data_IF_590664406301
#
_entry.id   IF_590664406301
#
_cell.length_a   1.000
_cell.length_b   1.000
_cell.length_c   1.000
_cell.angle_alpha   90.00
_cell.angle_beta   90.00
_cell.angle_gamma   90.00
#
_symmetry.space_group_name_H-M   'P 1'
#
loop_
_entity.id
_entity.type
_entity.pdbx_description
1 polymer ?
#
# COMPACT_ATOMS: atom_id res chain seq x y z
N UNK A 1 -6.64 -0.50 -6.07
CA UNK A 1 -6.94 1.54 -5.23
C UNK A 1 -6.12 0.57 -3.60
N UNK A 2 -6.92 -0.43 -3.05
CA UNK A 2 -6.18 -0.60 -2.06
C UNK A 2 -4.78 -0.73 -1.20
N UNK A 3 -4.20 -1.17 -1.73
CA UNK A 3 -2.90 -1.69 -1.99
C UNK A 3 -1.91 0.10 -1.73
N UNK A 4 -2.62 0.96 -2.61
CA UNK A 4 -1.77 1.83 -2.56
C UNK A 4 -2.45 2.76 -1.58
N UNK A 5 -3.57 2.76 -0.77
CA UNK A 5 -4.00 3.77 0.30
C UNK A 5 -3.48 2.90 1.61
N UNK A 6 -2.78 1.57 1.58
CA UNK A 6 -2.25 1.25 2.71
C UNK A 6 -0.94 2.14 2.41
N UNK A 7 -0.18 1.81 1.54
CA UNK A 7 1.17 2.44 1.47
C UNK A 7 1.40 3.62 1.64
N UNK A 8 0.07 4.93 1.27
CA UNK A 8 0.30 5.97 1.42
C UNK A 8 -0.21 6.78 2.72
N UNK A 9 -1.02 5.72 3.01
CA UNK A 9 -1.27 5.69 5.14
C UNK A 9 0.20 5.91 5.72
N UNK A 10 0.79 4.72 5.36
CA UNK A 10 2.12 4.50 6.18
C UNK A 10 3.41 6.00 5.69
N UNK A 11 3.31 6.57 4.55
CA UNK A 11 4.01 7.69 4.09
C UNK A 11 3.42 8.67 4.77
N UNK A 12 2.41 8.97 5.53
CA UNK A 12 1.69 10.54 5.89
C UNK A 12 0.57 11.00 4.94
N UNK A 13 -0.12 10.43 4.24
CA UNK A 13 -0.27 10.99 2.73
C UNK A 13 -1.78 9.96 2.61
N UNK A 14 -2.32 10.08 1.08
CA UNK A 14 -3.00 9.70 0.92
C UNK A 14 -3.27 9.11 -0.78
N UNK A 15 -4.10 8.77 -1.16
CA UNK A 15 -4.26 7.76 -2.76
C UNK A 15 -5.55 7.10 -3.18
N UNK A 16 -5.87 7.04 -4.18
CA UNK A 16 -6.83 6.59 -4.84
C UNK A 16 -6.68 6.08 -6.03
N UNK A 17 -7.78 5.11 -6.60
CA UNK A 17 -8.02 5.08 -8.65
C UNK A 17 -8.57 3.42 -7.88
N UNK A 18 -9.02 3.28 -9.19
CA UNK A 18 -9.97 1.93 -9.51
C UNK A 18 -8.49 0.93 -8.90
N UNK A 19 -9.45 -0.81 -9.00
CA UNK A 19 -8.45 -1.98 -8.64
C UNK A 19 -7.49 -2.27 -10.01
N UNK A 20 -7.90 -2.26 -10.99
CA UNK A 20 -6.41 -1.77 -12.29
C UNK A 20 -5.32 -0.83 -11.64
N UNK A 21 -5.77 0.72 -11.34
CA UNK A 21 -4.94 1.61 -11.69
C UNK A 21 -4.80 2.30 -11.16
N UNK A 22 -4.10 2.63 -9.87
CA UNK A 22 -4.58 3.49 -8.53
C UNK A 22 -2.90 4.25 -8.16
N UNK A 23 -2.71 5.54 -7.62
CA UNK A 23 -1.88 6.40 -7.22
C UNK A 23 -2.25 6.59 -5.92
N UNK A 24 -1.30 7.12 -4.80
CA UNK A 24 -0.50 7.95 -4.01
C UNK A 24 0.33 7.95 -3.18
N UNK A 25 0.68 8.70 -1.85
CA UNK A 25 1.86 8.91 -2.22
C UNK A 25 1.64 9.49 -0.17
N UNK A 26 2.97 10.22 0.14
CA UNK A 26 3.02 10.84 1.41
C UNK A 26 4.19 11.91 1.85
N UNK A 27 4.26 12.53 2.67
CA UNK A 27 5.28 13.32 2.93
C UNK A 27 6.71 12.44 3.93
N UNK A 28 6.51 11.77 4.61
CA UNK A 28 7.34 10.65 5.05
C UNK A 28 8.34 10.27 4.41
N UNK A 29 9.36 10.32 3.77
CA UNK A 29 10.33 9.60 2.43
C UNK A 29 11.05 8.51 3.41
N UNK A 30 11.33 8.94 4.96
CA UNK A 30 11.74 7.72 5.78
C UNK A 30 11.34 6.63 6.08
N UNK A 31 9.85 6.59 5.91
CA UNK A 31 8.44 5.53 5.94
C UNK A 31 8.51 4.67 4.77
N UNK A 32 9.00 5.28 3.75
CA UNK A 32 9.26 4.50 2.25
C UNK A 32 9.30 2.87 2.98
N UNK A 33 10.43 1.92 3.35
CA UNK A 33 10.80 0.95 3.43
C UNK A 33 9.24 0.09 4.06
N UNK A 34 9.14 0.52 5.37
CA UNK A 34 7.63 0.20 5.93
C UNK A 34 6.79 0.12 5.05
N UNK A 35 6.20 1.33 4.05
CA UNK A 35 5.34 1.24 3.00
C UNK A 35 5.44 0.14 2.25
N UNK A 36 6.62 -0.02 1.63
CA UNK A 36 6.84 -1.98 0.64
C UNK A 36 6.78 -3.21 1.51
N UNK A 37 6.94 -2.79 2.24
CA UNK A 37 6.93 -4.16 3.23
C UNK A 37 5.22 -4.11 3.59
N UNK A 38 4.86 -3.17 3.85
CA UNK A 38 3.38 -3.04 4.30
C UNK A 38 2.56 -3.75 3.08
N UNK A 39 2.99 -3.43 1.44
CA UNK A 39 2.12 -3.94 0.52
C UNK A 39 2.27 -5.36 0.48
N UNK A 40 3.49 -5.55 0.57
CA UNK A 40 4.37 -7.16 0.73
C UNK A 40 3.24 -7.75 1.28
N UNK A 41 3.22 -7.85 2.75
CA UNK A 41 2.45 -8.55 3.42
C UNK A 41 0.99 -8.17 3.34
N UNK A 42 0.43 -7.26 2.63
CA UNK A 42 -1.11 -7.25 2.05
C UNK A 42 -1.29 -8.34 1.09
N UNK A 43 -0.28 -7.84 -0.01
CA UNK A 43 -0.53 -8.97 -0.91
C UNK A 43 -0.29 -10.64 -0.41
N UNK A 44 0.96 -10.85 0.21
CA UNK A 44 0.76 -12.09 0.88
C UNK A 44 -0.06 -12.80 1.51
N UNK A 45 -0.63 -12.28 1.97
CA UNK A 45 -1.81 -11.98 2.92
C UNK A 45 -3.35 -13.25 2.21
N UNK A 46 -3.52 -12.31 0.73
CA UNK A 46 -3.90 -12.51 0.19
C UNK A 46 -4.01 -13.54 -0.48
N UNK A 47 -2.92 -13.93 -0.87
CA UNK A 47 -2.58 -15.31 -2.11
C UNK A 47 -2.74 -16.64 -0.96
N UNK A 48 -2.28 -15.99 0.50
CA UNK A 48 -2.19 -17.20 1.08
C UNK A 48 -3.44 -17.74 2.18
N UNK A 49 -4.43 -16.84 2.07
CA UNK A 49 -5.78 -16.37 2.86
C UNK A 49 -6.88 -17.29 2.39
N UNK A 50 -6.56 -17.57 1.18
CA UNK A 50 -7.74 -18.97 -0.32
C UNK A 50 -6.87 -20.36 -0.30
N UNK A 51 -5.62 -20.55 0.73
CA UNK A 51 -5.31 -21.26 0.63
C UNK A 51 -5.86 -22.29 1.76
#
# INVERSE_FOLDING_TARGET
GELVRTAAQVLGGGGGGKDDVAQGGGRDVAAIADALGAVERAVGQRVTAGA
#
